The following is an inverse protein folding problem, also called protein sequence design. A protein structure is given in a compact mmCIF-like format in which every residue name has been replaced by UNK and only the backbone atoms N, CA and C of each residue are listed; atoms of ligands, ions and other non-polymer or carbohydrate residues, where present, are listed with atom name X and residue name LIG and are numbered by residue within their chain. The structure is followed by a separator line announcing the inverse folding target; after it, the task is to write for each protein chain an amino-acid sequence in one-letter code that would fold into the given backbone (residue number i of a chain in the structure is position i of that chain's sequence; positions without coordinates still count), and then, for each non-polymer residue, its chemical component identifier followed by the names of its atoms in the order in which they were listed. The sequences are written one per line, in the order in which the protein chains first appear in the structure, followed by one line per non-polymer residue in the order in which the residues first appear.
data_IF_782122871603
#
_entry.id   IF_782122871603
#
_cell.length_a   1.000
_cell.length_b   1.000
_cell.length_c   1.000
_cell.angle_alpha   90.00
_cell.angle_beta   90.00
_cell.angle_gamma   90.00
#
_symmetry.space_group_name_H-M   'P 1'
#
loop_
_entity.id
_entity.type
_entity.pdbx_description
1 polymer ?
#
# COMPACT_ATOMS: atom_id res chain seq x y z
N UNK A 1 1.84 1.60 -9.61
CA UNK A 1 1.05 0.70 -10.14
C UNK A 1 1.31 -0.41 -9.41
N UNK A 2 0.38 -0.94 -9.02
CA UNK A 2 0.31 -2.53 -8.17
C UNK A 2 -0.04 -3.55 -9.04
N UNK A 3 0.59 -4.69 -8.63
CA UNK A 3 0.34 -5.70 -8.88
C UNK A 3 -0.73 -6.45 -8.87
N UNK A 4 -1.86 -6.96 -9.55
CA UNK A 4 -3.19 -8.03 -9.40
C UNK A 4 -2.62 -9.42 -8.57
N UNK A 5 -2.71 -10.40 -7.54
CA UNK A 5 -2.41 -11.15 -7.30
C UNK A 5 -3.36 -12.08 -7.84
N UNK A 6 -4.13 -11.67 -8.31
CA UNK A 6 -5.03 -13.02 -9.06
C UNK A 6 -5.06 -13.24 -10.39
N UNK A 7 -4.51 -11.93 -11.37
CA UNK A 7 -4.32 -12.29 -12.58
C UNK A 7 -3.00 -11.83 -12.82
N UNK A 8 -2.15 -11.15 -11.92
CA UNK A 8 -0.77 -10.64 -12.79
C UNK A 8 -1.09 -9.12 -13.20
N UNK A 9 -1.73 -8.99 -13.44
CA UNK A 9 -2.68 -7.41 -14.18
C UNK A 9 -1.89 -6.33 -13.37
N UNK A 10 -1.45 -5.02 -13.83
CA UNK A 10 -0.93 -4.14 -13.20
C UNK A 10 -1.90 -3.04 -13.60
N UNK A 11 -2.50 -2.68 -12.25
CA UNK A 11 -3.23 -1.35 -12.24
C UNK A 11 -2.52 -0.44 -11.33
N UNK A 12 -2.89 0.80 -11.96
CA UNK A 12 -1.85 2.60 -11.61
C UNK A 12 -3.16 2.91 -11.06
N UNK A 13 -4.25 2.75 -10.56
CA UNK A 13 -5.55 3.77 -10.38
C UNK A 13 -5.89 3.17 -8.58
N UNK A 14 -5.44 3.72 -7.83
CA UNK A 14 -6.06 3.10 -6.48
C UNK A 14 -7.59 3.61 -6.03
N UNK A 15 -8.46 2.76 -5.43
CA UNK A 15 -10.03 2.88 -4.96
C UNK A 15 -9.27 4.37 -4.57
N UNK A 16 -9.04 4.02 -3.32
CA UNK A 16 -8.54 4.59 -2.29
C UNK A 16 -6.78 4.67 -1.39
N UNK A 17 -6.27 5.46 -1.35
CA UNK A 17 -4.95 5.34 -0.65
C UNK A 17 -4.77 6.36 0.99
N UNK A 18 -4.26 5.57 2.03
CA UNK A 18 -3.87 6.39 3.24
C UNK A 18 -2.83 5.98 3.33
N UNK A 19 -2.22 7.02 4.65
CA UNK A 19 -1.03 6.44 5.27
C UNK A 19 -1.28 5.45 7.00
N UNK A 20 -0.03 5.14 7.15
CA UNK A 20 -0.23 4.00 8.37
C UNK A 20 1.60 4.40 8.79
N UNK A 21 1.33 5.19 9.93
CA UNK A 21 2.42 4.89 10.37
C UNK A 21 2.50 3.84 11.60
N UNK A 22 3.49 3.15 11.52
CA UNK A 22 3.80 1.57 11.85
C UNK A 22 4.28 2.27 13.54
N UNK A 23 4.85 0.85 14.33
CA UNK A 23 5.48 0.95 15.67
C UNK A 23 6.53 1.94 15.69
N UNK A 24 7.46 3.11 16.62
CA UNK A 24 8.54 3.09 16.98
C UNK A 24 9.60 2.35 16.85
N UNK A 25 10.45 2.42 15.98
CA UNK A 25 11.91 1.87 16.10
C UNK A 25 12.18 2.11 17.72
N UNK A 26 13.67 1.10 17.94
CA UNK A 26 14.57 1.37 19.31
C UNK A 26 14.74 3.11 19.54
N UNK A 27 15.27 3.59 18.18
CA UNK A 27 15.41 4.85 17.96
C UNK A 27 14.08 6.02 17.94
N UNK A 28 13.04 5.78 18.02
CA UNK A 28 11.83 6.41 17.94
C UNK A 28 11.42 6.80 16.60
N UNK A 29 12.16 6.34 16.11
CA UNK A 29 11.67 6.76 14.49
C UNK A 29 10.53 5.84 13.83
N UNK A 30 9.46 5.99 13.20
CA UNK A 30 8.43 5.10 13.15
C UNK A 30 8.52 5.31 11.18
N UNK A 31 8.03 4.17 11.18
CA UNK A 31 7.95 3.76 9.23
C UNK A 31 6.55 4.29 8.94
N UNK A 32 6.89 5.74 7.77
CA UNK A 32 5.24 5.60 7.34
C UNK A 32 4.84 4.84 6.17
N UNK A 33 3.96 4.04 6.33
CA UNK A 33 3.09 3.20 4.71
C UNK A 33 2.38 4.03 4.37
N UNK A 34 2.07 4.61 2.75
CA UNK A 34 1.42 4.28 2.13
C UNK A 34 1.10 3.43 1.42
N UNK A 35 -0.57 3.11 1.54
CA UNK A 35 -1.63 1.75 1.32
C UNK A 35 -2.17 1.95 0.08
N UNK A 36 -2.49 1.54 -0.90
CA UNK A 36 -3.62 1.68 -2.01
C UNK A 36 -3.99 0.45 -1.66
N UNK A 37 -5.68 0.90 -1.75
CA UNK A 37 -6.65 -0.27 -2.12
C UNK A 37 -7.00 -0.36 -3.99
N UNK A 38 -6.95 -1.68 -4.02
CA UNK A 38 -7.19 -1.55 -5.95
C UNK A 38 -8.25 -2.40 -6.09
N UNK A 39 -9.07 -2.52 -6.81
CA UNK A 39 -10.09 -3.65 -7.07
C UNK A 39 -9.85 -4.06 -8.91
N UNK A 40 -9.80 -5.14 -9.12
CA UNK A 40 -9.02 -6.24 -10.12
C UNK A 40 -9.95 -7.29 -9.73
N UNK A 41 -10.57 -7.82 -11.14
CA UNK A 41 -10.83 -9.09 -11.23
C UNK A 41 -12.21 -9.59 -10.48
N UNK A 42 -12.60 -8.64 -9.83
CA UNK A 42 -14.28 -8.63 -9.35
C UNK A 42 -13.90 -8.58 -7.91
N UNK A 43 -12.62 -8.26 -6.93
CA UNK A 43 -11.98 -8.74 -6.24
C UNK A 43 -11.38 -7.41 -5.77
N UNK A 44 -11.20 -6.47 -4.51
CA UNK A 44 -10.34 -5.72 -3.56
C UNK A 44 -9.11 -6.57 -2.64
N UNK A 45 -7.88 -5.68 -3.62
CA UNK A 45 -6.68 -5.76 -2.93
C UNK A 45 -5.67 -4.84 -2.23
N UNK A 46 -5.10 -4.78 -1.39
CA UNK A 46 -4.47 -3.89 -1.11
C UNK A 46 -2.76 -3.83 -1.35
N UNK A 47 -2.06 -2.96 -1.60
CA UNK A 47 -1.18 -2.54 -1.83
C UNK A 47 0.44 -1.63 -1.13
N UNK A 48 1.36 -1.47 -0.98
CA UNK A 48 2.12 -0.75 -0.57
C UNK A 48 2.93 0.02 -1.76
N UNK A 49 2.14 1.44 -1.94
CA UNK A 49 2.60 2.44 -2.74
C UNK A 49 3.85 2.85 -1.76
N UNK A 50 4.49 3.22 -1.07
CA UNK A 50 5.43 3.79 -0.34
C UNK A 50 5.71 3.86 0.64
N UNK A 51 7.18 3.80 0.87
CA UNK A 51 7.33 3.40 2.80
C UNK A 51 8.02 4.52 3.04
N UNK A 52 8.18 5.85 4.07
CA UNK A 52 9.22 6.81 4.15
C UNK A 52 9.32 6.12 5.46
N UNK A 53 10.79 6.55 6.27
CA UNK A 53 10.93 6.94 7.84
C UNK A 53 10.69 8.19 8.14
N UNK A 54 9.73 8.62 9.13
CA UNK A 54 9.68 9.45 9.93
C UNK A 54 10.11 10.03 11.25
#
# INVERSE_FOLDING_TARGET
MATCPKCGGKVSTPRKSWKMAGRPDKNGKRTELTIGLFDCCGTSFRAVLAKRKI
#
